data_IF_397492261282
#
_entry.id   IF_397492261282
#
_cell.length_a   1.000
_cell.length_b   1.000
_cell.length_c   1.000
_cell.angle_alpha   90.00
_cell.angle_beta   90.00
_cell.angle_gamma   90.00
#
_symmetry.space_group_name_H-M   'P 1'
#
loop_
_entity.id
_entity.type
_entity.pdbx_description
1 polymer ?
#
# COMPACT_ATOMS: atom_id res chain seq x y z
N UNK A 1 -68.55 10.87 -10.82
CA UNK A 1 -67.90 10.69 -12.04
C UNK A 1 -68.83 8.96 -12.40
N UNK A 2 -69.11 8.54 -13.74
CA UNK A 2 -69.85 7.42 -13.93
C UNK A 2 -68.99 6.52 -14.43
N UNK A 3 -69.43 5.15 -14.19
CA UNK A 3 -69.06 4.01 -14.76
C UNK A 3 -68.09 4.09 -16.20
N UNK A 4 -68.88 4.44 -16.87
CA UNK A 4 -68.55 4.88 -18.44
C UNK A 4 -67.63 5.92 -18.43
N UNK A 5 -67.39 6.73 -17.97
CA UNK A 5 -66.08 7.71 -17.77
C UNK A 5 -64.94 7.07 -17.14
N UNK A 6 -65.10 6.05 -16.27
CA UNK A 6 -63.87 5.44 -15.63
C UNK A 6 -63.65 4.87 -16.70
N UNK A 7 -63.89 3.84 -17.32
CA UNK A 7 -63.70 2.73 -18.46
C UNK A 7 -62.95 3.71 -19.53
N UNK A 8 -63.43 5.07 -20.12
CA UNK A 8 -62.89 5.60 -20.76
C UNK A 8 -61.29 6.32 -20.23
N UNK A 9 -61.24 6.78 -19.61
CA UNK A 9 -60.10 7.41 -18.98
C UNK A 9 -58.93 6.62 -18.55
N UNK A 10 -59.18 5.06 -18.37
CA UNK A 10 -58.64 3.56 -18.29
C UNK A 10 -57.99 3.34 -19.38
N UNK A 11 -58.91 3.71 -20.74
CA UNK A 11 -58.53 3.51 -22.41
C UNK A 11 -57.72 4.28 -22.40
N UNK A 12 -58.00 5.53 -22.30
CA UNK A 12 -57.09 6.26 -22.63
C UNK A 12 -55.67 6.17 -22.37
N UNK A 13 -55.66 6.14 -20.64
CA UNK A 13 -54.32 5.91 -20.01
C UNK A 13 -53.69 4.37 -20.83
N UNK A 14 -54.33 3.46 -21.08
CA UNK A 14 -53.40 2.42 -21.64
C UNK A 14 -52.81 2.94 -23.01
N UNK A 15 -53.63 3.53 -23.66
CA UNK A 15 -53.01 4.21 -25.10
C UNK A 15 -52.52 4.72 -25.10
N UNK A 16 -52.58 5.84 -23.96
CA UNK A 16 -51.48 7.04 -23.57
C UNK A 16 -49.68 6.44 -23.52
N UNK A 17 -50.03 5.07 -22.63
CA UNK A 17 -48.94 4.76 -22.07
C UNK A 17 -48.26 3.62 -23.25
N UNK A 18 -48.97 3.26 -24.22
CA UNK A 18 -48.57 2.44 -25.40
C UNK A 18 -47.89 3.07 -26.04
N UNK A 19 -48.51 4.33 -26.32
CA UNK A 19 -48.05 5.24 -27.74
C UNK A 19 -46.16 6.06 -26.98
N UNK A 20 -46.17 6.40 -25.55
CA UNK A 20 -44.98 6.62 -24.91
C UNK A 20 -43.57 5.67 -24.68
N UNK A 21 -44.29 4.17 -24.89
CA UNK A 21 -43.63 3.21 -25.03
C UNK A 21 -43.11 3.15 -26.30
N UNK A 22 -44.08 3.14 -27.22
CA UNK A 22 -43.22 2.93 -28.74
C UNK A 22 -42.75 4.39 -29.14
N UNK A 23 -42.72 5.39 -28.39
CA UNK A 23 -41.59 6.51 -28.83
C UNK A 23 -40.71 6.29 -27.94
N UNK A 24 -40.17 5.99 -26.79
CA UNK A 24 -39.20 5.54 -25.92
C UNK A 24 -38.44 4.40 -26.93
N UNK A 25 -39.04 3.57 -27.58
CA UNK A 25 -38.66 2.28 -28.22
C UNK A 25 -37.89 3.24 -29.52
N UNK A 26 -38.69 4.07 -30.15
CA UNK A 26 -38.00 4.80 -31.14
C UNK A 26 -36.66 5.85 -30.92
N UNK A 27 -36.93 6.26 -29.94
CA UNK A 27 -36.62 7.12 -29.30
C UNK A 27 -35.06 6.52 -28.62
N UNK A 28 -33.85 5.99 -29.67
CA UNK A 28 -32.87 5.44 -29.84
C UNK A 28 -31.94 6.33 -28.87
N UNK A 29 -31.99 7.78 -29.14
CA UNK A 29 -30.51 8.71 -28.55
C UNK A 29 -31.45 8.82 -27.06
N UNK A 30 -32.23 9.06 -27.01
CA UNK A 30 -32.89 9.18 -25.36
C UNK A 30 -32.46 7.56 -24.29
N UNK A 31 -32.63 6.58 -24.93
CA UNK A 31 -32.41 5.55 -24.24
C UNK A 31 -30.66 5.38 -23.86
N UNK A 32 -29.69 5.86 -25.04
CA UNK A 32 -28.39 5.73 -25.15
C UNK A 32 -28.09 6.74 -23.80
N UNK A 33 -28.51 7.59 -24.03
CA UNK A 33 -28.08 9.18 -23.35
C UNK A 33 -28.56 8.51 -21.96
N UNK A 34 -29.59 8.12 -21.77
CA UNK A 34 -30.13 7.68 -20.28
C UNK A 34 -29.10 6.90 -19.93
N UNK A 35 -28.94 5.32 -20.98
CA UNK A 35 -28.06 4.64 -19.93
C UNK A 35 -26.57 4.87 -19.71
N UNK A 36 -26.13 5.83 -20.01
CA UNK A 36 -24.76 6.17 -20.51
C UNK A 36 -24.77 6.73 -19.27
N UNK A 37 -25.88 8.17 -18.99
CA UNK A 37 -25.93 8.80 -17.53
C UNK A 37 -25.95 7.81 -16.26
N UNK A 38 -26.60 6.93 -16.43
CA UNK A 38 -26.63 6.10 -15.13
C UNK A 38 -25.51 5.16 -15.14
N UNK A 39 -24.79 5.11 -16.16
CA UNK A 39 -23.63 4.08 -16.01
C UNK A 39 -22.43 5.37 -15.20
N UNK A 40 -22.57 5.99 -15.82
CA UNK A 40 -21.37 6.93 -15.07
C UNK A 40 -22.06 7.74 -13.81
N UNK A 41 -23.00 7.83 -13.45
CA UNK A 41 -23.22 8.05 -12.47
C UNK A 41 -23.03 6.93 -11.55
N UNK A 42 -23.27 5.98 -11.41
CA UNK A 42 -22.86 4.50 -11.12
C UNK A 42 -21.30 4.61 -10.34
N UNK A 43 -20.82 4.88 -11.42
CA UNK A 43 -19.41 4.75 -11.33
C UNK A 43 -18.82 6.00 -10.68
N UNK A 44 -19.47 7.01 -10.98
CA UNK A 44 -19.26 7.85 -9.96
C UNK A 44 -19.65 8.16 -8.55
N UNK A 45 -21.00 7.27 -7.95
CA UNK A 45 -21.24 7.24 -6.60
C UNK A 45 -19.89 5.84 -6.05
N UNK A 46 -19.70 5.10 -6.93
CA UNK A 46 -18.80 3.86 -6.56
C UNK A 46 -17.27 4.55 -5.97
N UNK A 47 -16.58 5.56 -7.09
CA UNK A 47 -15.76 5.92 -6.73
C UNK A 47 -15.80 7.16 -5.50
N UNK A 48 -16.89 7.96 -5.34
CA UNK A 48 -16.93 8.64 -3.97
C UNK A 48 -17.04 7.36 -2.80
N UNK A 49 -17.53 6.73 -2.80
CA UNK A 49 -17.45 5.62 -1.95
C UNK A 49 -16.41 5.02 -1.43
N UNK A 50 -15.35 5.65 -2.46
CA UNK A 50 -14.11 4.93 -1.92
C UNK A 50 -13.51 6.28 -1.04
N UNK A 51 -12.97 5.71 -0.04
CA UNK A 51 -12.39 7.04 0.68
C UNK A 51 -11.52 7.94 -0.04
N UNK A 52 -11.28 8.62 -0.33
CA UNK A 52 -10.02 10.22 -0.64
C UNK A 52 -9.17 10.00 -0.02
N UNK A 53 -8.62 9.23 0.22
CA UNK A 53 -7.16 9.55 0.93
C UNK A 53 -6.67 10.27 0.12
N UNK A 54 -6.27 11.76 0.67
CA UNK A 54 -4.87 12.91 -0.20
C UNK A 54 -3.88 11.55 -0.04
N UNK A 55 -3.07 11.55 -0.91
CA UNK A 55 -1.66 11.20 -0.88
C UNK A 55 -0.89 12.88 -0.57
N UNK A 56 -0.92 13.09 0.67
CA UNK A 56 -0.22 13.13 1.60
C UNK A 56 1.10 12.55 1.71
N UNK A 57 1.91 13.23 1.19
CA UNK A 57 3.61 12.21 1.63
C UNK A 57 3.88 11.49 3.08
N UNK A 58 3.71 10.02 3.13
CA UNK A 58 3.26 9.68 4.64
C UNK A 58 3.99 10.68 5.56
N UNK A 59 3.64 10.96 6.44
CA UNK A 59 4.15 11.80 7.68
C UNK A 59 5.27 11.06 8.18
N UNK A 60 6.97 11.39 7.40
CA UNK A 60 7.76 10.70 7.93
C UNK A 60 8.11 10.45 9.40
N UNK A 61 7.13 9.40 9.96
CA UNK A 61 7.79 9.21 11.67
C UNK A 61 9.51 9.31 11.16
N UNK A 62 9.94 10.35 11.84
CA UNK A 62 11.33 10.71 11.80
C UNK A 62 11.82 9.60 13.13
N UNK A 63 12.63 8.90 13.46
CA UNK A 63 13.11 8.14 14.29
C UNK A 63 13.72 8.85 15.26
N UNK A 64 12.87 9.33 16.50
CA UNK A 64 13.37 9.31 17.39
C UNK A 64 14.25 9.05 18.17
N UNK A 65 15.38 8.69 18.28
CA UNK A 65 16.36 8.31 18.79
C UNK A 65 16.31 8.41 20.63
N UNK A 66 15.90 9.57 20.88
CA UNK A 66 15.85 9.79 22.27
C UNK A 66 14.59 9.26 22.98
N UNK A 67 13.64 8.41 22.36
CA UNK A 67 13.07 7.62 22.91
C UNK A 67 13.14 5.93 23.21
N UNK A 68 14.53 5.75 22.68
CA UNK A 68 14.97 4.49 22.43
C UNK A 68 15.82 4.23 24.06
N UNK A 69 15.29 3.34 25.02
CA UNK A 69 16.06 3.54 26.10
C UNK A 69 16.13 2.48 26.43
N UNK A 70 15.68 0.93 25.75
CA UNK A 70 16.20 -0.41 25.80
C UNK A 70 16.58 -1.06 24.19
N UNK A 71 17.20 -1.89 24.19
CA UNK A 71 17.30 -2.92 22.91
C UNK A 71 15.91 -3.35 22.32
N UNK A 72 14.69 -3.57 23.58
CA UNK A 72 13.89 -4.37 23.45
C UNK A 72 12.66 -3.14 22.71
N UNK A 73 13.19 -1.47 23.05
CA UNK A 73 12.46 -0.37 22.50
C UNK A 73 13.24 -0.38 20.62
N UNK A 74 14.11 -0.44 20.93
CA UNK A 74 14.74 -0.68 19.66
C UNK A 74 13.93 -2.01 18.36
N UNK A 75 14.04 -3.10 19.01
CA UNK A 75 13.36 -4.02 18.29
C UNK A 75 11.63 -3.73 18.07
N UNK A 76 10.96 -3.36 18.98
CA UNK A 76 9.79 -2.61 18.74
C UNK A 76 9.60 -1.52 17.72
N UNK A 77 10.49 -0.34 17.56
CA UNK A 77 10.66 0.49 16.42
C UNK A 77 10.89 -0.37 14.94
N UNK A 78 11.59 -1.09 15.22
CA UNK A 78 12.74 -2.16 14.21
C UNK A 78 11.07 -2.78 13.29
N UNK A 79 10.10 -3.27 14.12
CA UNK A 79 8.70 -3.55 13.57
C UNK A 79 7.94 -3.05 13.28
N UNK A 80 7.70 -1.41 13.82
CA UNK A 80 7.81 -0.87 12.98
C UNK A 80 7.58 -0.01 11.69
N UNK A 81 9.44 -0.06 11.86
CA UNK A 81 10.12 0.18 10.41
C UNK A 81 9.82 -1.08 9.44
N UNK A 82 9.68 -2.47 9.79
CA UNK A 82 9.04 -3.43 8.83
C UNK A 82 8.33 -3.48 8.30
N UNK A 83 7.04 -2.97 9.01
CA UNK A 83 5.70 -3.08 8.33
C UNK A 83 5.04 -1.50 7.71
N UNK A 84 6.42 -0.56 8.14
CA UNK A 84 5.64 0.63 7.59
C UNK A 84 7.28 1.11 6.33
N UNK A 85 7.94 1.77 6.68
CA UNK A 85 8.71 2.66 5.75
C UNK A 85 9.60 1.78 4.57
N UNK A 86 10.39 0.63 5.88
CA UNK A 86 10.66 -0.53 5.31
C UNK A 86 10.40 -1.49 4.07
N UNK A 87 8.98 -1.18 4.23
CA UNK A 87 8.09 -2.42 3.25
C UNK A 87 8.98 -3.87 3.38
N UNK A 88 9.06 -4.61 4.60
CA UNK A 88 9.41 -5.93 4.29
C UNK A 88 8.62 -6.68 4.22
N UNK A 89 7.37 -6.52 4.88
CA UNK A 89 6.24 -7.25 4.98
C UNK A 89 5.49 -7.68 3.18
N UNK A 90 6.03 -7.03 2.38
CA UNK A 90 5.70 -7.02 0.88
C UNK A 90 6.16 -7.90 0.30
N UNK A 91 7.23 -8.21 0.10
CA UNK A 91 8.26 -9.48 0.02
C UNK A 91 8.32 -10.38 0.80
N UNK A 92 8.52 -10.33 1.96
CA UNK A 92 8.73 -11.37 3.24
C UNK A 92 7.66 -11.66 3.53
N UNK A 93 7.88 -13.05 4.42
CA UNK A 93 7.12 -13.72 5.15
C UNK A 93 7.60 -13.59 6.80
N UNK A 94 7.16 -13.86 8.01
CA UNK A 94 7.58 -14.60 8.92
C UNK A 94 6.64 -15.68 9.43
N UNK A 95 7.13 -16.83 8.90
CA UNK A 95 6.49 -17.84 8.91
C UNK A 95 4.75 -18.18 9.08
N UNK A 96 4.57 -19.05 9.47
CA UNK A 96 4.43 -20.19 8.93
C UNK A 96 4.26 -20.44 7.59
N UNK A 97 4.15 -19.53 6.38
CA UNK A 97 3.64 -19.80 5.15
C UNK A 97 5.09 -19.04 4.28
N UNK A 98 5.67 -19.41 3.43
CA UNK A 98 6.66 -18.73 2.33
C UNK A 98 6.38 -18.42 1.44
N UNK A 99 6.45 -16.98 1.00
CA UNK A 99 5.99 -16.59 -0.31
C UNK A 99 6.93 -17.01 -1.92
N UNK A 100 6.30 -17.46 -2.31
CA UNK A 100 7.27 -18.19 -4.10
C UNK A 100 8.08 -16.92 -4.37
N UNK A 101 8.56 -15.80 -3.97
CA UNK A 101 9.15 -14.90 -4.46
C UNK A 101 10.40 -14.63 -3.84
N UNK A 102 10.30 -14.74 -2.67
CA UNK A 102 11.07 -14.27 -1.45
C UNK A 102 11.31 -14.96 -0.31
N UNK A 103 12.68 -15.27 0.06
CA UNK A 103 12.30 -16.58 1.39
C UNK A 103 11.86 -15.76 2.69
N UNK A 104 11.54 -17.07 3.59
CA UNK A 104 11.00 -16.46 4.37
C UNK A 104 11.81 -16.33 6.19
N UNK A 105 11.47 -14.93 6.69
CA UNK A 105 12.76 -14.33 7.47
C UNK A 105 12.44 -15.21 9.04
N UNK A 106 11.82 -16.05 9.49
CA UNK A 106 11.53 -16.95 10.55
C UNK A 106 12.85 -17.45 11.15
N UNK A 107 13.14 -17.16 12.25
CA UNK A 107 14.65 -17.21 12.80
C UNK A 107 15.80 -16.68 12.13
N UNK A 108 15.31 -15.78 11.22
CA UNK A 108 16.85 -15.35 10.77
C UNK A 108 17.71 -14.66 11.87
N UNK A 109 17.06 -13.76 12.37
CA UNK A 109 17.92 -12.84 13.21
C UNK A 109 19.07 -13.91 14.27
N UNK A 110 18.77 -15.26 14.06
CA UNK A 110 19.83 -16.17 15.00
C UNK A 110 20.92 -16.89 13.98
N UNK A 111 20.19 -17.09 12.70
CA UNK A 111 21.41 -17.66 11.86
C UNK A 111 22.42 -16.54 11.27
N UNK A 112 22.01 -15.25 11.09
CA UNK A 112 22.63 -15.11 10.54
C UNK A 112 23.52 -13.84 11.82
N UNK A 113 25.04 -13.52 11.08
CA UNK A 113 25.32 -12.28 12.07
C UNK A 113 24.92 -11.19 11.83
N UNK A 114 25.08 -10.25 12.77
CA UNK A 114 24.40 -8.88 12.98
C UNK A 114 25.41 -8.01 11.53
N UNK A 115 26.04 -8.46 11.24
CA UNK A 115 27.32 -7.43 10.57
C UNK A 115 26.48 -8.32 8.88
N UNK A 116 26.29 -9.50 8.52
CA UNK A 116 25.55 -10.03 7.19
C UNK A 116 24.24 -9.57 7.45
N UNK A 117 23.45 -9.37 8.23
CA UNK A 117 22.08 -8.79 8.57
C UNK A 117 22.51 -7.53 7.40
N UNK A 118 23.10 -6.88 7.96
CA UNK A 118 23.39 -5.34 7.93
C UNK A 118 24.05 -5.18 6.15
N UNK A 119 24.76 -6.27 6.05
CA UNK A 119 25.24 -6.01 4.45
C UNK A 119 24.20 -6.69 3.65
N UNK A 120 23.40 -7.61 4.15
CA UNK A 120 21.97 -8.10 3.20
C UNK A 120 21.03 -6.79 2.76
N UNK A 121 20.89 -6.25 3.97
CA UNK A 121 20.08 -5.05 3.71
C UNK A 121 20.78 -3.64 2.86
N UNK A 122 22.06 -3.81 3.07
CA UNK A 122 22.85 -2.64 2.15
C UNK A 122 23.32 -2.98 0.95
N UNK A 123 23.91 -4.48 0.67
CA UNK A 123 24.55 -4.96 -0.83
C UNK A 123 23.38 -6.45 -0.93
N UNK A 124 22.05 -5.93 -0.98
CA UNK A 124 21.59 -7.81 -1.35
C UNK A 124 21.90 -8.22 -2.09
N UNK A 125 22.93 -7.48 -3.63
CA UNK A 125 23.28 -8.54 -4.19
C UNK A 125 24.67 -9.20 -4.55
N UNK A 126 25.35 -8.53 -3.21
CA UNK A 126 26.90 -9.07 -2.85
C UNK A 126 26.91 -10.69 -2.92
N UNK A 127 25.77 -11.58 -2.78
CA UNK A 127 25.60 -12.74 -2.29
C UNK A 127 24.25 -13.42 -3.00
N UNK A 128 24.25 -14.34 -3.61
CA UNK A 128 23.18 -15.06 -3.70
C UNK A 128 22.51 -16.01 -2.66
N UNK A 129 21.45 -15.57 -2.19
CA UNK A 129 20.83 -16.38 -0.95
C UNK A 129 20.51 -17.81 -1.88
N UNK A 130 20.99 -18.85 -0.85
CA UNK A 130 19.88 -20.32 -1.43
C UNK A 130 19.68 -20.65 -0.21
N UNK A 131 18.61 -20.97 -0.27
CA UNK A 131 18.06 -21.78 0.90
C UNK A 131 18.07 -23.14 1.17
N UNK A 132 18.51 -23.44 2.21
CA UNK A 132 19.03 -25.08 2.57
C UNK A 132 17.65 -25.46 3.48
N UNK A 133 16.66 -24.82 3.70
CA UNK A 133 15.34 -25.17 5.13
C UNK A 133 14.61 -26.17 3.84
N UNK A 134 14.72 -26.53 2.44
CA UNK A 134 14.19 -27.76 1.71
C UNK A 134 15.10 -28.64 1.91
N UNK A 135 14.43 -30.06 1.49
CA UNK A 135 14.79 -31.31 1.56
C UNK A 135 15.46 -31.11 -0.05
N UNK A 136 16.98 -31.67 -0.46
CA UNK A 136 17.26 -31.77 -1.38
C UNK A 136 18.32 -30.57 -2.13
N UNK A 137 18.00 -30.09 -3.19
CA UNK A 137 19.02 -28.69 -3.81
C UNK A 137 18.32 -27.52 -3.18
N UNK A 138 19.46 -26.79 -2.88
CA UNK A 138 18.93 -25.47 -2.24
C UNK A 138 18.05 -24.51 -3.27
N UNK A 139 17.29 -24.41 -2.53
CA UNK A 139 16.25 -23.50 -3.54
C UNK A 139 16.59 -22.07 -3.45
N UNK A 140 16.27 -21.42 -4.94
CA UNK A 140 16.71 -19.88 -4.99
C UNK A 140 15.31 -19.42 -5.09
N UNK A 141 15.41 -18.46 -5.05
CA UNK A 141 14.28 -17.18 -5.14
C UNK A 141 14.02 -16.08 -6.24
N UNK A 142 13.54 -15.97 -7.12
CA UNK A 142 12.99 -15.18 -8.50
C UNK A 142 13.21 -14.04 -8.39
N UNK A 143 12.79 -13.15 -6.91
CA UNK A 143 13.06 -11.86 -6.40
C UNK A 143 14.94 -11.39 -6.22
N UNK A 144 15.06 -10.31 -6.78
CA UNK A 144 15.86 -9.26 -6.22
C UNK A 144 15.72 -8.07 -5.57
N UNK A 145 16.36 -8.27 -4.21
CA UNK A 145 16.14 -7.57 -3.14
C UNK A 145 16.25 -5.69 -3.57
N UNK A 146 15.82 -5.08 -3.26
CA UNK A 146 16.67 -3.66 -3.79
C UNK A 146 17.69 -3.63 -2.73
N UNK A 147 18.22 -2.50 -2.82
CA UNK A 147 19.20 -1.66 -1.62
C UNK A 147 18.49 -0.90 -0.82
N UNK A 148 18.10 -1.51 0.56
CA UNK A 148 17.40 -1.04 1.29
C UNK A 148 17.53 0.59 1.81
N UNK A 149 19.07 0.92 2.05
CA UNK A 149 19.14 2.12 2.14
C UNK A 149 19.38 3.17 0.97
N UNK A 150 18.57 2.94 -0.18
CA UNK A 150 18.61 3.87 -1.85
C UNK A 150 17.24 3.74 -1.41
N UNK A 151 16.78 5.40 -2.13
CA UNK A 151 15.79 5.47 -2.98
C UNK A 151 14.82 4.50 -4.07
N UNK A 152 13.89 3.77 -3.86
CA UNK A 152 12.87 4.46 -2.91
C UNK A 152 12.56 4.12 -1.45
N UNK A 153 12.82 3.34 -1.04
CA UNK A 153 12.87 3.16 0.55
C UNK A 153 13.67 3.72 1.03
N UNK A 154 15.30 4.27 1.08
CA UNK A 154 15.52 5.18 1.92
C UNK A 154 15.62 5.12 3.47
N UNK A 155 15.99 3.92 3.85
CA UNK A 155 16.18 3.58 5.46
C UNK A 155 17.67 4.01 6.06
N UNK A 156 17.67 4.98 7.31
CA UNK A 156 18.61 5.31 7.48
C UNK A 156 19.47 4.06 8.44
N UNK A 157 20.90 4.29 8.51
CA UNK A 157 21.47 3.18 9.45
C UNK A 157 20.96 2.85 10.58
N UNK A 158 20.40 3.80 11.35
CA UNK A 158 19.54 3.79 12.60
C UNK A 158 18.34 2.66 12.84
N UNK A 159 17.61 2.98 11.46
CA UNK A 159 16.59 2.19 11.07
C UNK A 159 16.77 0.97 11.24
N UNK A 160 17.72 0.60 9.79
CA UNK A 160 18.28 -0.94 9.30
C UNK A 160 18.78 -1.64 10.74
N UNK A 161 19.79 -0.86 11.45
CA UNK A 161 19.91 -1.36 13.25
C UNK A 161 18.64 -1.81 13.73
N UNK A 162 17.62 -1.21 13.67
CA UNK A 162 16.34 -1.43 14.55
C UNK A 162 15.80 -2.52 13.96
N UNK A 163 15.55 -2.96 12.46
CA UNK A 163 14.82 -3.56 11.84
C UNK A 163 15.56 -5.13 12.30
N UNK A 164 17.17 -4.63 12.58
CA UNK A 164 18.46 -6.24 12.82
C UNK A 164 17.79 -6.40 14.52
N UNK A 165 17.71 -5.33 14.50
CA UNK A 165 17.18 -5.83 16.54
C UNK A 165 15.70 -6.39 16.52
N UNK A 166 14.83 -5.98 15.99
CA UNK A 166 13.47 -7.08 15.56
C UNK A 166 13.55 -8.31 14.96
N UNK A 167 15.11 -8.67 14.02
CA UNK A 167 14.84 -9.83 13.31
C UNK A 167 15.57 -11.02 14.41
N UNK A 168 16.30 -10.25 15.45
CA UNK A 168 17.02 -10.93 16.52
C UNK A 168 15.83 -11.51 17.47
N UNK A 169 15.09 -10.38 18.03
CA UNK A 169 14.67 -10.89 19.05
C UNK A 169 13.15 -11.83 18.77
N UNK A 170 12.50 -11.38 17.44
CA UNK A 170 11.77 -12.21 17.05
C UNK A 170 12.01 -13.90 16.47
N UNK A 171 13.67 -13.75 16.90
CA UNK A 171 14.40 -15.36 16.72
C UNK A 171 14.51 -15.72 18.02
N UNK A 172 14.38 -15.07 19.26
CA UNK A 172 14.52 -15.22 20.23
C UNK A 172 16.17 -15.45 20.66
N UNK A 173 17.15 -14.67 19.97
CA UNK A 173 18.23 -14.27 20.46
C UNK A 173 18.53 -13.06 20.52
N UNK A 174 19.46 -12.51 21.99
CA UNK A 174 19.82 -11.18 22.57
C UNK A 174 19.82 -10.40 21.62
N UNK A 175 19.17 -9.53 21.37
CA UNK A 175 20.23 -7.84 20.75
C UNK A 175 21.53 -7.72 20.53
N UNK A 176 21.75 -8.14 19.84
CA UNK A 176 23.02 -7.64 19.62
C UNK A 176 23.47 -5.92 20.09
N UNK A 177 22.56 -5.25 19.42
CA UNK A 177 22.73 -3.68 19.03
C UNK A 177 22.93 -2.86 20.70
N UNK A 178 23.52 -2.41 21.19
CA UNK A 178 23.60 -1.43 21.52
C UNK A 178 22.98 0.13 21.06
N UNK A 179 21.90 0.21 22.42
CA UNK A 179 21.32 1.61 22.28
C UNK A 179 22.61 2.72 22.09
N UNK A 180 23.95 2.78 22.61
CA UNK A 180 24.87 3.76 22.91
C UNK A 180 25.19 3.81 20.81
N UNK A 181 25.38 2.74 20.38
CA UNK A 181 25.70 2.68 18.82
C UNK A 181 24.79 3.49 18.24
N UNK A 182 23.66 3.72 18.53
CA UNK A 182 22.80 4.53 17.52
C UNK A 182 23.18 5.99 17.76
N UNK A 183 23.75 6.37 16.29
CA UNK A 183 24.26 7.60 15.92
C UNK A 183 23.67 9.15 16.00
N UNK A 184 23.89 9.78 16.61
CA UNK A 184 22.91 11.08 16.00
C UNK A 184 22.61 11.58 14.34
N UNK A 185 21.24 11.40 14.36
CA UNK A 185 20.39 11.38 13.04
C UNK A 185 21.47 12.17 12.07
N UNK A 186 22.31 10.90 11.09
CA UNK A 186 22.46 11.63 9.55
C UNK A 186 21.84 11.25 9.04
N UNK A 187 20.95 12.84 8.67
CA UNK A 187 19.97 12.79 7.67
C UNK A 187 20.18 12.60 6.50
N UNK A 188 19.52 11.98 6.25
CA UNK A 188 19.47 10.58 4.32
C UNK A 188 19.53 12.07 3.55
N UNK A 189 20.01 11.75 2.52
CA UNK A 189 20.92 12.95 1.87
C UNK A 189 19.10 13.39 1.20
N UNK A 190 18.92 15.16 1.63
CA UNK A 190 17.41 15.49 1.23
C UNK A 190 17.63 15.74 -0.06
N UNK A 191 17.32 15.09 -1.36
CA UNK A 191 16.79 15.59 -2.16
C UNK A 191 15.81 16.51 -2.35
N UNK A 192 16.35 17.58 -2.59
CA UNK A 192 15.04 18.82 -2.55
C UNK A 192 13.73 18.44 -3.03
N UNK A 193 12.37 18.07 -2.36
CA UNK A 193 11.56 17.95 -3.03
C UNK A 193 11.42 18.84 -4.17
N UNK A 194 11.39 18.73 -5.75
CA UNK A 194 10.56 19.76 -6.36
C UNK A 194 9.02 19.75 -5.62
N UNK A 195 9.31 21.15 -5.07
CA UNK A 195 7.58 21.82 -5.36
C UNK A 195 7.12 21.21 -6.16
N UNK A 196 6.03 20.82 -5.46
CA UNK A 196 4.82 20.35 -6.24
C UNK A 196 4.37 21.66 -6.54
N UNK A 197 4.54 21.63 -7.95
CA UNK A 197 3.59 23.15 -8.79
C UNK A 197 2.22 23.22 -7.95
N UNK A 198 1.97 24.14 -7.68
CA UNK A 198 0.18 24.16 -7.22
C UNK A 198 -0.58 24.16 -8.14
N UNK A 199 -1.21 22.91 -7.78
CA UNK A 199 -2.11 22.77 -8.35
C UNK A 199 -3.46 23.44 -8.51
N UNK A 200 -3.66 24.62 -9.28
CA UNK A 200 -3.89 25.64 -9.98
C UNK A 200 -5.75 24.67 -9.77
N UNK A 201 -6.23 25.53 -8.59
CA UNK A 201 -7.69 25.36 -8.37
C UNK A 201 -8.72 25.17 -10.02
N UNK A 202 -8.81 23.61 -10.42
CA UNK A 202 -9.87 23.45 -11.76
C UNK A 202 -11.11 24.31 -11.16
N UNK A 203 -11.23 25.76 -11.88
CA UNK A 203 -12.54 26.70 -12.00
C UNK A 203 -13.64 25.46 -12.64
N UNK A 204 -14.29 25.51 -11.68
CA UNK A 204 -15.72 25.19 -11.95
C UNK A 204 -16.44 26.07 -13.07
N UNK A 205 -16.61 25.52 -14.00
CA UNK A 205 -17.09 26.50 -15.25
C UNK A 205 -18.70 26.19 -15.02
N UNK A 206 -19.08 27.78 -14.61
CA UNK A 206 -20.19 28.11 -14.11
C UNK A 206 -20.98 27.88 -15.84
N UNK A 207 -21.87 27.31 -16.15
CA UNK A 207 -22.74 27.33 -17.16
C UNK A 207 -23.86 27.93 -17.22
N UNK A 208 -23.92 28.89 -18.17
CA UNK A 208 -24.88 30.49 -18.85
C UNK A 208 -25.52 29.51 -20.13
#
# INVERSE_FOLDING_TARGET
MSEIVRLQLIGLGVMGLGILALLFIRGTFIRVTGFVTIILGLFTLVSLSIPQMASLPPVEEKFDIATVKTPTDLAAIGQKVFFSKGQCALCHTIGPSESARCPDLKGIGAKLSREFLYESLTQPQAYIYQDYRVEGMAKEYPATMPYINKNPIGLSRNEILAVIAFLQQMSGEPISIAVSELAAPEQAPAVPVQKAAESVPVAVAQVH
#
